data_IF_024114565561
#
_entry.id   IF_024114565561
#
_cell.length_a   1.000
_cell.length_b   1.000
_cell.length_c   1.000
_cell.angle_alpha   90.00
_cell.angle_beta   90.00
_cell.angle_gamma   90.00
#
_symmetry.space_group_name_H-M   'P 1'
#
loop_
_entity.id
_entity.type
_entity.pdbx_description
1 polymer ?
#
# COMPACT_ATOMS: atom_id res chain seq x y z
N UNK A 1 -51.65 -6.95 45.79
CA UNK A 1 -50.66 -6.50 44.63
C UNK A 1 -50.59 -7.02 43.08
N UNK A 2 -51.05 -5.76 42.11
CA UNK A 2 -50.49 -7.12 40.73
C UNK A 2 -49.16 -6.09 40.11
N UNK A 3 -48.68 -6.78 39.18
CA UNK A 3 -48.03 -6.18 37.83
C UNK A 3 -46.44 -6.12 38.02
N UNK A 4 -45.31 -6.04 37.20
CA UNK A 4 -45.60 -6.65 35.79
C UNK A 4 -43.47 -6.87 35.63
N UNK A 5 -43.52 -7.65 34.55
CA UNK A 5 -42.51 -7.56 33.50
C UNK A 5 -40.98 -7.30 33.58
N UNK A 6 -40.19 -7.74 32.83
CA UNK A 6 -39.54 -7.95 31.77
C UNK A 6 -37.91 -8.18 31.86
N UNK A 7 -37.57 -9.00 30.92
CA UNK A 7 -37.11 -9.29 29.98
C UNK A 7 -35.36 -8.39 30.27
N UNK A 8 -33.91 -9.20 30.51
CA UNK A 8 -32.93 -8.93 29.37
C UNK A 8 -32.39 -9.86 29.16
N UNK A 9 -32.06 -10.09 27.94
CA UNK A 9 -31.12 -10.83 26.54
C UNK A 9 -29.56 -10.81 27.04
N UNK A 10 -28.81 -11.44 27.72
CA UNK A 10 -27.31 -11.08 27.35
C UNK A 10 -27.09 -12.31 26.01
N UNK A 11 -26.67 -11.51 24.79
CA UNK A 11 -26.74 -12.19 23.37
C UNK A 11 -25.19 -12.65 23.78
N UNK A 12 -24.31 -13.40 23.80
CA UNK A 12 -23.10 -13.81 23.28
C UNK A 12 -22.94 -14.27 21.95
N UNK A 13 -23.19 -13.44 21.03
CA UNK A 13 -23.00 -13.93 19.63
C UNK A 13 -21.77 -13.58 19.40
N UNK A 14 -20.41 -13.80 19.42
CA UNK A 14 -19.27 -13.48 18.41
C UNK A 14 -19.82 -13.10 17.43
N UNK A 15 -19.06 -12.39 17.34
CA UNK A 15 -19.23 -11.22 15.40
C UNK A 15 -18.15 -12.41 14.66
N UNK A 16 -19.15 -13.31 13.46
CA UNK A 16 -18.27 -13.95 12.41
C UNK A 16 -17.51 -13.78 11.58
N UNK A 17 -16.39 -14.41 11.25
CA UNK A 17 -15.65 -14.22 10.28
C UNK A 17 -16.35 -14.35 8.49
N UNK A 18 -16.54 -12.96 8.66
CA UNK A 18 -17.16 -13.12 6.79
C UNK A 18 -16.17 -13.08 5.70
N UNK A 19 -15.79 -14.01 5.65
CA UNK A 19 -15.35 -14.56 4.34
C UNK A 19 -16.43 -13.58 3.05
N UNK A 20 -16.16 -12.58 2.69
CA UNK A 20 -16.90 -11.96 1.54
C UNK A 20 -16.31 -12.08 0.70
N UNK A 21 -17.52 -12.47 -0.10
CA UNK A 21 -18.11 -12.88 -1.66
C UNK A 21 -16.88 -11.77 -2.38
N UNK A 22 -16.16 -12.26 -3.39
CA UNK A 22 -15.67 -11.01 -4.24
C UNK A 22 -16.27 -10.46 -5.11
N UNK A 23 -17.34 -9.36 -5.51
CA UNK A 23 -17.27 -8.56 -6.42
C UNK A 23 -16.70 -7.69 -6.50
N UNK A 24 -16.78 -6.98 -7.96
CA UNK A 24 -15.67 -5.75 -8.10
C UNK A 24 -15.27 -4.38 -7.10
N UNK A 25 -13.93 -4.51 -6.08
CA UNK A 25 -14.02 -4.04 -4.98
C UNK A 25 -14.20 -2.81 -5.30
N UNK A 26 -14.63 -1.44 -4.72
CA UNK A 26 -14.76 -0.56 -4.54
C UNK A 26 -13.57 0.17 -4.43
N UNK A 27 -12.96 0.72 -5.30
CA UNK A 27 -11.40 1.00 -4.72
C UNK A 27 -11.53 2.57 -4.29
N UNK A 28 -12.85 3.42 -4.69
CA UNK A 28 -12.70 4.76 -4.59
C UNK A 28 -12.53 4.94 -3.03
N UNK A 29 -11.77 5.93 -2.37
CA UNK A 29 -12.11 5.93 -0.77
C UNK A 29 -11.23 4.99 0.15
N UNK A 30 -10.84 3.92 -0.80
CA UNK A 30 -10.70 2.50 0.27
C UNK A 30 -10.04 2.96 1.33
N UNK A 31 -8.90 3.66 1.53
CA UNK A 31 -8.32 3.88 2.63
C UNK A 31 -9.01 4.52 3.90
N UNK A 32 -10.07 5.27 3.69
CA UNK A 32 -10.73 5.23 4.83
C UNK A 32 -11.82 4.50 5.34
N UNK A 33 -11.87 3.18 4.46
CA UNK A 33 -12.82 2.05 4.64
C UNK A 33 -12.22 0.83 5.20
N UNK A 34 -10.97 0.81 5.51
CA UNK A 34 -9.78 -0.20 6.29
C UNK A 34 -9.72 0.02 7.30
N UNK A 35 -9.66 -1.05 8.04
CA UNK A 35 -9.48 -0.92 9.40
C UNK A 35 -8.29 0.17 9.94
N UNK A 36 -8.62 0.85 11.42
CA UNK A 36 -7.51 1.67 11.25
C UNK A 36 -5.45 0.80 11.54
N UNK A 37 -5.49 -0.01 11.68
CA UNK A 37 -4.32 -1.05 11.42
C UNK A 37 -4.40 -1.72 10.27
N UNK A 38 -4.93 -1.15 9.43
CA UNK A 38 -4.89 -1.96 8.36
C UNK A 38 -3.13 -1.71 7.70
N UNK A 39 -3.09 -3.20 7.09
CA UNK A 39 -1.32 -4.06 6.52
C UNK A 39 -1.41 -3.49 4.73
N UNK A 40 -0.81 -2.39 4.53
CA UNK A 40 -0.65 -2.17 3.41
C UNK A 40 0.55 -2.30 2.35
N UNK A 41 0.14 -3.09 1.32
CA UNK A 41 1.47 -3.23 0.49
C UNK A 41 1.59 -2.62 -0.77
N UNK A 42 2.61 -1.46 -1.08
CA UNK A 42 2.70 -1.21 -2.25
C UNK A 42 3.76 -1.72 -2.91
N UNK A 43 3.45 -1.76 -4.12
CA UNK A 43 4.85 -2.37 -5.29
C UNK A 43 5.38 -1.39 -5.80
N UNK A 44 6.05 -1.61 -5.94
CA UNK A 44 7.36 -0.57 -6.88
C UNK A 44 8.44 -1.09 -7.42
N UNK A 45 8.54 -1.60 -8.53
CA UNK A 45 9.79 -2.56 -8.77
C UNK A 45 10.80 -2.00 -9.66
N UNK A 46 10.64 -0.67 -10.51
CA UNK A 46 11.44 -0.11 -11.05
C UNK A 46 11.48 1.41 -11.43
N UNK A 47 12.61 1.83 -11.86
CA UNK A 47 13.32 3.38 -11.38
C UNK A 47 13.15 4.17 -10.09
N UNK A 48 14.50 4.76 -10.19
CA UNK A 48 14.66 5.00 -8.68
C UNK A 48 13.74 6.55 -8.87
N UNK A 49 13.41 7.33 -10.10
CA UNK A 49 13.21 8.45 -9.62
C UNK A 49 11.69 8.28 -9.15
N UNK A 50 10.84 6.65 -9.61
CA UNK A 50 9.33 6.19 -8.94
C UNK A 50 9.59 6.05 -8.07
N UNK A 51 10.54 5.32 -6.72
CA UNK A 51 10.02 5.05 -6.10
C UNK A 51 10.84 6.62 -4.81
N UNK A 52 11.50 7.52 -5.67
CA UNK A 52 11.75 8.65 -4.44
C UNK A 52 10.14 8.84 -4.67
N UNK A 53 9.42 9.41 -5.87
CA UNK A 53 8.18 9.60 -6.06
C UNK A 53 7.29 9.43 -4.94
N UNK A 54 7.34 7.82 -4.60
CA UNK A 54 6.22 7.04 -4.00
C UNK A 54 6.57 7.45 -2.15
N UNK A 55 7.60 8.22 -2.19
CA UNK A 55 8.11 8.34 -0.33
C UNK A 55 6.80 9.51 0.16
N UNK A 56 6.53 10.39 -0.71
CA UNK A 56 5.63 11.83 -0.51
C UNK A 56 4.26 11.55 -0.48
N UNK A 57 3.75 10.49 -1.25
CA UNK A 57 2.06 9.79 -0.88
C UNK A 57 2.35 9.04 0.39
N UNK A 58 3.58 8.40 0.61
CA UNK A 58 3.45 7.24 1.78
C UNK A 58 3.51 8.17 2.90
N UNK A 59 4.23 9.59 3.07
CA UNK A 59 4.42 10.07 3.95
C UNK A 59 3.15 11.07 4.40
N UNK A 60 2.47 11.47 3.01
CA UNK A 60 0.86 12.14 3.36
C UNK A 60 -0.54 10.82 3.60
N UNK A 61 0.09 9.69 3.21
CA UNK A 61 -0.83 8.78 3.86
C UNK A 61 -0.25 8.14 5.82
N UNK A 62 0.25 8.18 5.85
CA UNK A 62 0.90 7.94 7.50
C UNK A 62 0.45 8.92 8.29
N UNK A 63 0.96 10.24 7.56
CA UNK A 63 -0.19 11.40 8.47
C UNK A 63 -1.62 11.34 8.64
N UNK A 64 -2.45 11.00 7.29
CA UNK A 64 -3.62 10.23 7.88
C UNK A 64 -3.85 9.42 8.45
N UNK A 65 -3.15 8.43 8.50
CA UNK A 65 -3.86 7.29 9.00
C UNK A 65 -2.50 6.45 9.39
N UNK A 66 -2.23 7.04 10.88
CA UNK A 66 -0.75 6.67 11.68
C UNK A 66 -0.72 5.49 11.85
N UNK A 67 -1.73 4.85 12.32
CA UNK A 67 -1.55 3.55 12.66
C UNK A 67 -1.67 2.17 11.58
N UNK A 68 -1.55 2.80 10.03
CA UNK A 68 -1.66 1.50 9.18
C UNK A 68 -0.05 1.34 9.42
N UNK A 69 0.17 0.36 8.47
CA UNK A 69 1.46 -0.60 9.05
C UNK A 69 1.89 -0.83 6.93
N UNK A 70 2.44 0.27 6.67
CA UNK A 70 2.95 0.62 5.45
C UNK A 70 4.41 -0.33 5.10
N UNK A 71 3.83 -1.57 3.78
CA UNK A 71 5.01 -2.39 3.37
C UNK A 71 5.30 -1.91 1.92
N UNK A 72 6.48 -1.61 1.35
CA UNK A 72 7.03 -1.61 0.62
C UNK A 72 7.56 -2.98 -0.31
N UNK A 73 7.67 -3.23 -1.74
CA UNK A 73 8.16 -4.20 -2.42
C UNK A 73 8.52 -3.31 -3.60
N UNK A 74 9.99 -3.71 -3.32
CA UNK A 74 10.96 -3.12 -4.13
C UNK A 74 12.20 -4.08 -4.34
N UNK A 75 13.00 -3.45 -5.86
CA UNK A 75 13.89 -4.34 -6.24
C UNK A 75 15.26 -4.25 -5.29
N UNK A 76 16.33 -4.89 -5.28
CA UNK A 76 17.45 -4.71 -4.21
C UNK A 76 18.12 -3.09 -4.68
N UNK A 77 18.12 -3.18 -6.06
CA UNK A 77 19.07 -1.80 -6.33
C UNK A 77 17.72 -0.55 -5.57
N UNK A 78 16.62 -0.44 -5.09
CA UNK A 78 16.02 0.61 -4.97
C UNK A 78 15.40 0.25 -3.17
N UNK A 79 16.28 -0.11 -2.86
CA UNK A 79 15.99 -0.59 -0.92
C UNK A 79 16.34 0.74 -0.36
N UNK A 80 17.43 1.61 -0.49
CA UNK A 80 18.20 2.66 -0.27
C UNK A 80 17.04 3.83 -0.35
N UNK A 81 16.38 3.70 -1.26
CA UNK A 81 15.13 4.87 -1.68
C UNK A 81 14.01 5.05 -0.54
N UNK A 82 13.89 3.58 0.57
CA UNK A 82 12.91 3.82 1.17
C UNK A 82 13.26 3.51 2.94
N UNK A 83 14.84 3.18 2.91
CA UNK A 83 15.27 2.76 4.13
C UNK A 83 15.15 3.76 5.01
N UNK A 84 15.42 5.06 4.53
CA UNK A 84 15.63 5.89 5.82
C UNK A 84 14.07 6.22 6.29
N UNK A 85 13.41 5.91 5.45
CA UNK A 85 11.99 6.23 5.91
C UNK A 85 11.33 6.17 7.17
N UNK A 86 10.95 6.88 7.85
CA UNK A 86 10.22 6.53 9.13
C UNK A 86 8.71 6.39 9.01
N UNK A 87 8.29 7.14 7.64
CA UNK A 87 6.85 6.41 7.30
C UNK A 87 6.66 4.96 6.78
N UNK A 88 7.49 4.24 6.66
CA UNK A 88 7.84 2.84 5.61
C UNK A 88 7.94 2.05 6.84
N UNK A 89 7.08 1.12 7.44
CA UNK A 89 7.43 -0.16 8.43
C UNK A 89 7.84 -0.85 7.88
N UNK A 90 8.17 -1.45 6.58
CA UNK A 90 8.58 -2.61 6.22
C UNK A 90 9.36 -2.77 4.57
N UNK A 91 10.54 -2.81 4.37
CA UNK A 91 10.79 -3.12 2.95
C UNK A 91 10.81 -4.25 2.52
N UNK A 92 10.40 -4.95 1.44
CA UNK A 92 10.25 -6.35 0.98
C UNK A 92 11.22 -6.10 0.23
N UNK A 93 12.25 -6.50 0.05
CA UNK A 93 13.46 -6.35 -1.39
C UNK A 93 13.07 -7.76 -1.65
N UNK A 94 12.79 -7.63 -3.58
CA UNK A 94 11.97 -9.02 -4.01
C UNK A 94 13.83 -9.12 -4.30
N UNK A 95 14.50 -10.45 -4.11
CA UNK A 95 15.63 -11.22 -4.50
C UNK A 95 15.19 -12.04 -5.66
N UNK A 96 15.83 -12.78 -6.56
CA UNK A 96 15.83 -13.46 -7.69
C UNK A 96 15.66 -14.87 -7.18
N UNK A 97 15.17 -15.33 -5.87
CA UNK A 97 14.89 -16.76 -4.99
C UNK A 97 13.25 -16.74 -4.81
N UNK A 98 13.23 -18.15 -4.98
CA UNK A 98 12.34 -18.78 -4.39
C UNK A 98 12.02 -18.92 -3.07
N UNK A 99 12.65 -18.77 -2.13
CA UNK A 99 12.35 -18.27 -0.79
C UNK A 99 11.95 -17.21 -0.53
N UNK A 100 11.71 -16.18 -1.39
CA UNK A 100 10.95 -15.08 -1.29
C UNK A 100 9.80 -14.98 -1.23
N UNK A 101 9.05 -15.75 -2.49
CA UNK A 101 7.99 -16.37 -3.29
C UNK A 101 7.03 -17.07 -1.42
N UNK A 102 8.15 -18.11 -1.20
CA UNK A 102 7.38 -18.61 0.55
C UNK A 102 7.42 -17.62 1.61
N UNK A 103 7.84 -16.50 1.45
CA UNK A 103 8.35 -15.18 2.62
C UNK A 103 6.74 -14.63 2.12
N UNK A 104 6.52 -14.49 0.85
CA UNK A 104 4.85 -13.63 0.12
C UNK A 104 3.81 -14.12 0.75
N UNK A 105 4.07 -15.57 0.21
CA UNK A 105 2.74 -16.27 0.49
C UNK A 105 1.92 -16.54 2.02
N UNK A 106 3.40 -16.11 3.00
CA UNK A 106 2.98 -16.36 4.45
C UNK A 106 2.79 -14.86 4.99
N UNK A 107 2.26 -13.99 4.30
CA UNK A 107 2.03 -12.09 4.57
C UNK A 107 0.36 -11.73 4.25
N UNK A 108 -0.11 -11.57 4.96
CA UNK A 108 -1.69 -10.81 4.99
C UNK A 108 -1.48 -9.67 4.74
N UNK A 109 -2.20 -8.85 4.01
CA UNK A 109 -2.59 -7.13 3.69
C UNK A 109 -3.62 -7.23 3.71
N UNK A 110 -4.34 -6.36 3.46
CA UNK A 110 -5.80 -5.92 3.82
C UNK A 110 -5.85 -4.95 2.13
N UNK A 111 -4.61 -4.61 1.74
CA UNK A 111 -4.89 -3.75 0.30
C UNK A 111 -3.15 -4.03 0.21
N UNK A 112 -3.29 -4.45 -1.35
CA UNK A 112 -2.28 -4.46 -2.09
C UNK A 112 -2.24 -3.62 -3.43
N UNK A 113 -1.49 -2.45 -3.13
CA UNK A 113 -1.77 -1.46 -4.39
C UNK A 113 -0.84 -1.51 -5.22
N UNK A 114 -0.93 -2.25 -6.52
CA UNK A 114 0.09 -2.49 -7.61
C UNK A 114 0.52 -1.17 -8.29
N UNK A 115 1.63 -0.70 -8.56
CA UNK A 115 1.88 0.95 -8.94
C UNK A 115 2.68 0.72 -10.27
N UNK A 116 2.91 -1.18 -10.02
CA UNK A 116 4.02 -0.97 -11.58
C UNK A 116 2.80 -2.29 -12.47
N UNK A 117 2.45 -1.63 -13.51
CA UNK A 117 1.86 -2.92 -14.83
C UNK A 117 2.79 -3.86 -15.18
N UNK A 118 3.76 -4.27 -14.56
CA UNK A 118 4.50 -5.63 -15.23
C UNK A 118 3.92 -7.06 -14.83
N UNK A 119 4.15 -7.83 -15.24
CA UNK A 119 4.21 -9.31 -14.89
C UNK A 119 4.98 -9.32 -13.87
N UNK A 120 5.96 -9.36 -13.48
CA UNK A 120 6.58 -9.47 -12.60
C UNK A 120 6.26 -9.07 -10.92
N UNK A 121 5.28 -7.37 -10.93
CA UNK A 121 4.79 -6.60 -9.77
C UNK A 121 3.34 -7.55 -9.79
N UNK A 122 2.82 -7.92 -11.28
CA UNK A 122 1.45 -8.70 -10.98
C UNK A 122 1.83 -10.40 -10.09
N UNK A 123 2.94 -10.47 -10.73
CA UNK A 123 3.10 -12.24 -10.01
C UNK A 123 3.47 -11.90 -8.45
N UNK A 124 3.78 -11.09 -8.21
CA UNK A 124 4.19 -10.27 -6.80
C UNK A 124 2.93 -10.21 -5.53
N UNK A 125 2.15 -9.71 -6.46
CA UNK A 125 1.05 -9.60 -5.87
C UNK A 125 0.01 -10.29 -5.70
N UNK A 126 0.08 -11.24 -6.33
CA UNK A 126 -0.64 -13.07 -6.71
C UNK A 126 0.05 -13.46 -5.51
N UNK A 127 1.26 -13.64 -5.64
CA UNK A 127 1.33 -14.76 -4.47
C UNK A 127 1.70 -14.22 -2.96
N UNK A 128 1.13 -12.36 -2.51
CA UNK A 128 0.78 -12.49 -1.14
C UNK A 128 -1.13 -12.45 -1.19
N UNK A 129 -0.80 -11.95 0.14
CA UNK A 129 -2.47 -12.70 0.04
C UNK A 129 -2.92 -10.85 0.66
N UNK A 130 -4.61 -10.84 0.10
CA UNK A 130 -5.13 -9.65 0.12
C UNK A 130 -5.58 -9.03 -1.02
N UNK A 131 -6.34 -8.07 -0.85
CA UNK A 131 -6.74 -7.04 -1.73
C UNK A 131 -5.80 -6.69 -3.35
N UNK A 132 -6.26 -7.34 -3.87
CA UNK A 132 -5.24 -6.37 -5.27
C UNK A 132 -5.79 -5.22 -5.90
N UNK A 133 -5.15 -4.01 -5.74
CA UNK A 133 -5.30 -2.99 -6.54
C UNK A 133 -4.43 -2.40 -7.87
N UNK A 134 -5.18 -2.72 -8.91
CA UNK A 134 -4.06 -2.20 -10.22
C UNK A 134 -4.75 -1.24 -11.06
N UNK A 135 -4.36 -0.77 -11.81
CA UNK A 135 -4.76 0.04 -12.93
C UNK A 135 -5.65 -0.05 -14.00
N UNK A 136 -6.56 0.93 -14.49
CA UNK A 136 -7.12 -0.03 -15.36
C UNK A 136 -6.82 -0.35 -16.83
N UNK A 137 -5.11 0.03 -17.13
CA UNK A 137 -4.87 -0.22 -18.63
C UNK A 137 -3.35 -1.28 -18.14
N UNK A 138 -3.56 -1.86 -16.82
CA UNK A 138 -2.40 -3.10 -16.75
C UNK A 138 -2.87 -4.47 -17.70
N UNK A 139 -2.19 -4.90 -18.32
CA UNK A 139 -2.36 -5.77 -19.15
C UNK A 139 -3.33 -7.10 -18.71
N UNK A 140 -3.51 -7.69 -17.23
CA UNK A 140 -3.83 -8.06 -16.28
C UNK A 140 -4.97 -7.53 -15.69
N UNK A 141 -5.93 -7.01 -15.97
CA UNK A 141 -6.72 -6.46 -14.93
C UNK A 141 -7.77 -6.82 -14.46
N UNK A 142 -8.56 -8.02 -14.79
CA UNK A 142 -9.16 -9.61 -14.06
C UNK A 142 -8.48 -9.70 -13.01
N UNK A 143 -7.11 -10.19 -12.55
CA UNK A 143 -6.71 -10.78 -11.85
C UNK A 143 -6.55 -9.57 -10.35
N UNK A 144 -7.24 -8.58 -10.72
CA UNK A 144 -6.76 -7.29 -9.55
C UNK A 144 -8.64 -7.63 -9.17
N UNK A 145 -8.62 -6.76 -7.59
CA UNK A 145 -10.21 -7.51 -7.00
C UNK A 145 -10.50 -6.14 -7.24
N UNK A 146 -9.83 -5.07 -7.36
CA UNK A 146 -10.13 -3.76 -7.58
C UNK A 146 -9.39 -2.93 -8.44
N UNK A 147 -10.10 -2.07 -9.37
CA UNK A 147 -9.51 -1.47 -10.28
C UNK A 147 -9.35 0.19 -10.06
N UNK A 148 -8.34 0.64 -10.15
CA UNK A 148 -8.18 2.26 -10.16
C UNK A 148 -8.35 2.84 -11.68
N UNK A 149 -8.88 4.19 -12.01
CA UNK A 149 -9.04 4.65 -12.88
C UNK A 149 -8.02 5.13 -13.97
N UNK A 150 -7.32 4.92 -15.11
CA UNK A 150 -6.38 5.39 -16.03
C UNK A 150 -6.05 6.71 -15.49
N UNK A 151 -4.72 7.10 -15.22
CA UNK A 151 -4.36 8.52 -15.06
C UNK A 151 -4.49 9.42 -16.40
N UNK A 152 -4.52 10.28 -16.96
CA UNK A 152 -4.49 11.39 -17.89
C UNK A 152 -3.75 11.04 -18.62
N UNK A 153 -3.68 10.68 -20.46
CA UNK A 153 -3.03 10.46 -21.17
C UNK A 153 -1.55 11.52 -20.62
N UNK A 154 -1.03 12.66 -20.79
CA UNK A 154 -0.46 13.43 -20.25
C UNK A 154 0.15 13.71 -18.91
N UNK A 155 -0.51 12.90 -18.04
CA UNK A 155 -0.19 13.39 -16.82
C UNK A 155 1.20 12.83 -16.53
N UNK A 156 1.75 13.41 -15.89
CA UNK A 156 3.16 13.24 -15.51
C UNK A 156 3.59 12.21 -14.01
N UNK A 157 4.28 11.08 -14.81
CA UNK A 157 4.42 9.95 -13.52
C UNK A 157 4.03 10.52 -11.86
N UNK A 158 4.42 11.23 -11.46
CA UNK A 158 4.01 12.31 -10.56
C UNK A 158 2.76 12.50 -9.86
N UNK A 159 1.77 12.81 -11.12
CA UNK A 159 0.44 13.43 -10.89
C UNK A 159 -0.45 11.99 -10.94
N UNK A 160 0.50 10.80 -11.90
CA UNK A 160 -0.45 9.67 -12.03
C UNK A 160 -0.42 9.00 -10.58
N UNK A 161 1.01 9.16 -10.24
CA UNK A 161 0.54 8.45 -8.48
C UNK A 161 -0.09 9.48 -7.87
N UNK A 162 -0.47 10.34 -7.34
CA UNK A 162 -0.82 11.08 -6.72
C UNK A 162 -2.41 10.83 -6.92
N UNK A 163 -2.24 11.25 -8.05
CA UNK A 163 -3.95 11.01 -8.63
C UNK A 163 -4.87 9.45 -8.28
N UNK A 164 -4.09 8.45 -8.20
CA UNK A 164 -4.19 7.05 -7.84
C UNK A 164 -4.74 7.51 -6.21
N UNK A 165 -3.52 7.58 -6.04
CA UNK A 165 -3.76 8.08 -4.14
C UNK A 165 -4.97 8.52 -3.55
N UNK A 166 -5.54 9.36 -4.24
CA UNK A 166 -6.15 10.38 -3.84
C UNK A 166 -7.53 9.35 -4.21
N UNK A 167 -7.77 9.35 -5.14
CA UNK A 167 -8.94 7.96 -5.51
C UNK A 167 -9.29 7.43 -4.53
N UNK A 168 -7.93 6.59 -3.46
CA UNK A 168 -7.93 5.43 -2.83
C UNK A 168 -7.99 6.41 -1.75
N UNK A 169 -8.42 7.12 -1.66
CA UNK A 169 -8.95 8.30 -0.23
C UNK A 169 -7.73 9.18 0.45
N UNK A 170 -6.59 9.23 -0.32
CA UNK A 170 -6.00 10.42 0.14
C UNK A 170 -6.11 11.77 -0.06
N UNK A 171 -6.53 12.44 1.42
CA UNK A 171 -6.77 13.92 0.99
C UNK A 171 -5.56 14.94 1.15
N UNK A 172 -4.62 14.74 0.08
CA UNK A 172 -3.55 15.83 -0.08
C UNK A 172 -3.20 16.52 -1.13
N UNK A 173 -3.27 17.95 -0.61
CA UNK A 173 -3.15 18.30 -2.60
C UNK A 173 -1.79 18.96 -2.80
N UNK A 174 -0.79 18.45 -1.69
CA UNK A 174 0.48 19.14 -1.30
C UNK A 174 1.59 18.62 -2.40
N UNK A 175 1.70 19.33 -3.55
CA UNK A 175 2.92 17.94 -4.26
C UNK A 175 4.16 17.54 -3.67
N UNK A 176 4.19 16.05 -4.12
CA UNK A 176 5.35 15.61 -3.21
C UNK A 176 6.20 16.33 -3.16
N UNK A 177 6.79 16.91 -1.86
CA UNK A 177 8.36 17.49 -1.17
C UNK A 177 8.88 16.08 -1.26
N UNK A 178 9.91 15.57 -2.21
CA UNK A 178 10.73 15.15 -2.32
C UNK A 178 11.66 15.16 -0.71
N UNK A 179 11.42 13.55 -0.06
CA UNK A 179 12.07 13.64 0.98
C UNK A 179 12.78 12.58 0.56
N UNK A 180 14.58 12.76 0.62
CA UNK A 180 15.99 11.83 0.82
C UNK A 180 16.04 12.13 2.09
N UNK A 181 16.19 11.24 3.18
CA UNK A 181 17.01 11.03 4.09
C UNK A 181 18.58 10.10 4.11
N UNK A 182 19.32 10.78 3.90
CA UNK A 182 20.44 10.42 3.95
C UNK A 182 21.08 9.18 4.81
N UNK A 183 21.31 7.98 4.16
CA UNK A 183 21.46 6.57 5.10
C UNK A 183 23.10 7.74 6.46
N UNK A 184 23.17 7.18 7.19
CA UNK A 184 23.77 8.07 8.25
C UNK A 184 25.31 7.59 8.02
N UNK A 185 25.46 6.60 7.36
CA UNK A 185 26.92 6.14 7.24
C UNK A 185 27.46 6.71 6.10
N UNK A 186 26.12 7.41 5.18
CA UNK A 186 26.46 8.48 3.77
C UNK A 186 26.93 10.12 4.22
N UNK A 187 25.76 10.47 5.22
CA UNK A 187 26.37 11.40 5.78
C UNK A 187 27.63 12.22 6.56
N UNK A 188 28.04 10.89 7.23
CA UNK A 188 29.40 10.94 7.91
C UNK A 188 30.49 11.23 6.95
N UNK A 189 30.19 10.42 5.87
CA UNK A 189 31.08 10.77 4.50
C UNK A 189 30.86 12.33 4.00
N UNK A 190 29.67 12.43 3.92
CA UNK A 190 29.66 14.14 3.39
C UNK A 190 30.48 14.75 4.50
N UNK A 191 30.42 15.03 5.53
CA UNK A 191 30.77 15.93 6.76
C UNK A 191 32.47 15.48 6.59
N UNK A 192 33.16 14.22 6.15
CA UNK A 192 34.87 14.10 6.10
C UNK A 192 35.57 14.88 4.76
N UNK A 193 34.23 15.61 3.99
CA UNK A 193 35.07 16.02 2.52
C UNK A 193 34.66 17.26 2.58
N UNK A 194 34.08 18.45 3.57
CA UNK A 194 33.67 19.67 3.98
C UNK A 194 34.82 20.03 4.64
#
# INVERSE_FOLDING_TARGET
MPCTDAKRKRDSAQPQETIRTVGPMLTKDLFQRLSPRARILFIRLRSMGDCLLLTAPIRALKAQFPAFRITILVEPRFVDCFDANPDVDEILSAPAKWSFAARLLTRRFDAIVNLHGGPTSLLYSCLAWGNRIGAEHYQATRLYQGVVPRPAPDAHTVESTMALMRWLGLQSDEPPKLRYEFHPEEAARMRQKL
#
